data_IF_729481356437
#
_entry.id   IF_729481356437
#
_cell.length_a   1.000
_cell.length_b   1.000
_cell.length_c   1.000
_cell.angle_alpha   90.00
_cell.angle_beta   90.00
_cell.angle_gamma   90.00
#
_symmetry.space_group_name_H-M   'P 1'
#
loop_
_entity.id
_entity.type
_entity.pdbx_description
1 polymer ?
#
# COMPACT_ATOMS: atom_id res chain seq x y z
N UNK A 1 -30.19 5.07 17.02
CA UNK A 1 -29.11 5.51 16.36
C UNK A 1 -27.76 4.22 16.63
N UNK A 2 -27.73 3.77 15.17
CA UNK A 2 -26.50 2.23 15.31
C UNK A 2 -25.74 2.90 14.27
N UNK A 3 -24.40 3.19 15.39
CA UNK A 3 -23.24 4.39 15.05
C UNK A 3 -22.83 2.63 13.72
N UNK A 4 -22.04 3.37 12.47
CA UNK A 4 -21.16 2.07 11.93
C UNK A 4 -19.50 2.05 12.64
N UNK A 5 -19.91 1.09 13.36
CA UNK A 5 -18.51 0.40 13.42
C UNK A 5 -17.52 0.59 12.79
N UNK A 6 -16.32 1.55 12.53
CA UNK A 6 -15.73 2.09 11.99
C UNK A 6 -14.93 0.71 11.47
N UNK A 7 -15.13 0.12 10.40
CA UNK A 7 -14.12 -1.00 9.84
C UNK A 7 -12.67 -0.60 9.86
N UNK A 8 -12.17 -1.44 10.51
CA UNK A 8 -10.74 -0.92 11.03
C UNK A 8 -9.98 -1.74 9.23
N UNK A 9 -10.13 -0.69 7.97
CA UNK A 9 -9.50 -1.12 6.96
C UNK A 9 -8.08 -0.75 7.11
N UNK A 10 -7.02 -2.40 6.14
CA UNK A 10 -6.07 -1.93 5.95
C UNK A 10 -5.61 -1.21 5.28
N UNK A 11 -4.91 0.51 5.94
CA UNK A 11 -4.63 1.73 5.09
C UNK A 11 -2.76 1.69 4.16
N UNK A 12 -3.08 1.76 2.84
CA UNK A 12 -1.88 1.88 2.51
C UNK A 12 -1.27 3.38 2.34
N UNK A 13 0.09 3.83 2.99
CA UNK A 13 0.40 5.11 3.43
C UNK A 13 1.74 4.58 2.63
N UNK A 14 1.63 6.56 1.86
CA UNK A 14 3.15 6.63 0.45
C UNK A 14 3.68 7.51 1.74
N UNK A 15 5.01 7.11 1.90
CA UNK A 15 6.16 8.27 2.29
C UNK A 15 7.65 8.55 1.19
N UNK A 16 7.38 9.84 0.66
CA UNK A 16 6.68 10.96 1.67
C UNK A 16 5.35 11.47 0.82
N UNK A 17 4.33 12.46 1.69
CA UNK A 17 2.96 12.09 0.92
C UNK A 17 3.27 13.85 0.36
N UNK A 18 4.31 14.43 0.15
CA UNK A 18 3.75 15.72 -0.39
C UNK A 18 4.74 16.05 -1.76
N UNK A 19 5.15 15.20 -2.42
CA UNK A 19 5.50 15.29 -3.99
C UNK A 19 4.47 15.07 -5.22
N UNK A 20 5.03 16.30 -6.01
CA UNK A 20 4.14 16.10 -7.25
C UNK A 20 4.31 15.02 -8.37
N UNK A 21 3.31 14.32 -8.56
CA UNK A 21 3.50 12.82 -8.97
C UNK A 21 4.57 12.85 -9.96
N UNK A 22 5.29 13.38 -10.31
CA UNK A 22 6.20 13.88 -11.67
C UNK A 22 7.84 13.33 -11.43
N UNK A 23 7.97 12.97 -10.34
CA UNK A 23 9.47 12.92 -9.97
C UNK A 23 9.93 11.55 -8.83
N UNK A 24 9.36 10.50 -8.93
CA UNK A 24 9.48 9.18 -8.12
C UNK A 24 10.24 8.10 -8.27
N UNK A 25 11.72 8.12 -8.30
CA UNK A 25 12.66 6.87 -8.12
C UNK A 25 12.51 6.34 -7.48
N UNK A 26 11.96 6.33 -6.15
CA UNK A 26 11.91 5.71 -5.27
C UNK A 26 10.84 6.18 -4.01
N UNK A 27 9.87 5.21 -4.19
CA UNK A 27 8.89 5.54 -2.50
C UNK A 27 8.59 4.33 -1.79
N UNK A 28 8.42 4.52 -0.44
CA UNK A 28 7.98 3.98 0.56
C UNK A 28 6.70 3.40 0.78
N UNK A 29 6.05 2.32 0.52
CA UNK A 29 4.82 1.84 0.67
C UNK A 29 4.68 1.14 1.75
N UNK A 30 3.95 1.56 2.51
CA UNK A 30 4.00 1.13 4.08
C UNK A 30 2.58 0.53 4.40
N UNK A 31 2.56 -0.31 4.61
CA UNK A 31 0.54 -1.02 4.54
C UNK A 31 0.46 -0.81 5.95
N UNK A 32 -0.24 -0.03 6.86
CA UNK A 32 -1.07 -0.28 7.98
C UNK A 32 -1.87 -0.77 8.47
N UNK A 33 -2.47 -1.40 9.60
CA UNK A 33 -3.56 -2.19 10.11
C UNK A 33 -3.44 -2.87 11.15
N UNK A 34 -4.83 -2.93 11.88
CA UNK A 34 -4.16 -3.37 13.27
C UNK A 34 -4.57 -4.88 13.24
N UNK A 35 -3.82 -5.63 12.46
CA UNK A 35 -3.96 -7.09 12.55
C UNK A 35 -2.52 -7.85 13.06
N UNK A 36 -2.72 -9.07 12.93
CA UNK A 36 -1.59 -9.75 13.39
C UNK A 36 0.06 -9.92 12.65
N UNK A 37 0.50 -9.29 13.36
CA UNK A 37 2.08 -9.51 12.90
C UNK A 37 2.62 -10.58 11.43
N UNK A 38 1.63 -10.85 10.94
CA UNK A 38 1.97 -11.81 9.92
C UNK A 38 2.48 -11.35 8.61
N UNK A 39 2.61 -12.00 7.50
CA UNK A 39 3.12 -11.68 6.30
C UNK A 39 2.25 -11.13 5.36
N UNK A 40 2.32 -9.34 5.28
CA UNK A 40 1.65 -8.64 4.89
C UNK A 40 1.77 -9.43 2.87
N UNK A 41 0.48 -9.26 1.88
CA UNK A 41 0.70 -9.93 0.75
C UNK A 41 0.52 -8.43 -0.09
N UNK A 42 1.18 -8.20 -0.70
CA UNK A 42 1.75 -7.18 -1.60
C UNK A 42 0.75 -7.03 -3.42
N UNK A 43 0.34 -6.54 -3.79
CA UNK A 43 -0.05 -6.31 -5.24
C UNK A 43 0.51 -5.39 -5.79
N UNK A 44 0.60 -5.65 -7.29
CA UNK A 44 0.92 -4.58 -7.85
C UNK A 44 0.24 -4.91 -9.29
N UNK A 45 -0.61 -3.82 -9.86
CA UNK A 45 -1.32 -3.74 -10.89
C UNK A 45 -2.50 -5.40 -10.70
N UNK A 46 -3.03 -5.23 -9.76
CA UNK A 46 -4.03 -6.20 -9.37
C UNK A 46 -3.54 -7.92 -8.96
N UNK A 47 -2.15 -8.20 -9.43
CA UNK A 47 -1.31 -9.37 -9.50
C UNK A 47 -0.90 -9.54 -8.49
N UNK A 48 -0.60 -10.56 -7.95
CA UNK A 48 0.26 -10.93 -6.32
C UNK A 48 1.87 -10.72 -6.59
N UNK A 49 2.02 -9.74 -6.30
CA UNK A 49 3.90 -9.38 -6.60
C UNK A 49 4.89 -10.21 -5.37
N UNK A 50 3.92 -10.86 -4.40
CA UNK A 50 4.10 -11.68 -3.44
C UNK A 50 4.55 -11.10 -2.09
N UNK A 51 5.54 -11.48 -1.24
CA UNK A 51 5.67 -10.94 -0.11
C UNK A 51 7.22 -10.80 0.33
N UNK A 52 7.00 -9.31 -0.05
CA UNK A 52 7.85 -8.25 -0.66
C UNK A 52 8.43 -7.28 1.00
N UNK A 53 7.84 -7.39 2.24
CA UNK A 53 8.31 -6.79 3.28
C UNK A 53 6.94 -7.34 4.05
N UNK A 54 7.41 -7.36 5.30
CA UNK A 54 6.25 -7.26 6.46
C UNK A 54 5.27 -6.13 6.51
N UNK A 55 5.77 -4.66 6.31
CA UNK A 55 5.23 -3.96 7.13
C UNK A 55 5.04 -2.69 5.87
N UNK A 56 6.26 -2.71 5.36
CA UNK A 56 6.88 -1.40 4.41
C UNK A 56 7.77 -2.37 3.13
N UNK A 57 7.20 -1.90 1.90
CA UNK A 57 7.73 -1.96 0.69
C UNK A 57 8.55 -1.03 -0.08
N UNK A 58 9.62 -0.87 -0.35
CA UNK A 58 10.57 0.39 -1.31
C UNK A 58 10.47 -0.03 -2.91
N UNK A 59 9.25 0.86 -3.60
CA UNK A 59 9.16 0.62 -5.06
C UNK A 59 9.62 1.77 -6.14
N UNK A 60 9.84 1.04 -7.03
CA UNK A 60 10.85 2.10 -8.39
C UNK A 60 9.99 2.69 -9.42
N UNK A 61 8.95 1.06 -9.82
CA UNK A 61 8.30 1.34 -10.78
C UNK A 61 7.07 1.66 -10.61
N UNK A 62 6.78 2.68 -11.81
CA UNK A 62 5.16 3.24 -12.33
C UNK A 62 4.22 1.47 -11.86
N UNK A 63 3.07 1.94 -11.42
CA UNK A 63 2.10 0.70 -11.40
C UNK A 63 1.05 1.58 -10.25
N UNK A 64 0.04 0.36 -9.94
CA UNK A 64 -0.93 0.43 -8.91
C UNK A 64 -0.85 -0.50 -7.96
N UNK A 65 -0.79 -0.27 -6.71
CA UNK A 65 0.07 -0.61 -5.37
C UNK A 65 -1.15 -0.95 -4.70
N UNK A 66 -1.43 -1.87 -4.20
CA UNK A 66 -2.10 -1.86 -3.03
C UNK A 66 -1.96 -3.42 -1.61
N UNK A 67 -2.24 -3.61 -0.83
CA UNK A 67 -1.83 -4.34 0.39
C UNK A 67 -2.63 -5.06 1.54
N UNK A 68 -2.42 -6.47 1.22
CA UNK A 68 -3.65 -7.48 2.31
C UNK A 68 -3.07 -7.78 3.11
N UNK A 69 -3.84 -7.41 4.81
CA UNK A 69 -3.44 -7.80 5.50
C UNK A 69 -4.37 -9.07 6.19
N UNK A 70 -3.86 -10.06 7.05
CA UNK A 70 -4.25 -11.15 8.10
C UNK A 70 -5.42 -10.50 9.48
N UNK A 71 -6.34 -10.53 9.01
CA UNK A 71 -7.41 -9.78 9.85
C UNK A 71 -7.84 -8.36 9.27
N UNK A 72 -7.31 -7.69 8.79
CA UNK A 72 -7.73 -6.27 8.44
C UNK A 72 -8.08 -5.84 6.86
N UNK A 73 -7.90 -6.79 5.54
CA UNK A 73 -8.55 -7.30 4.67
C UNK A 73 -7.58 -6.56 3.38
N UNK A 74 -8.02 -6.74 2.78
CA UNK A 74 -7.21 -5.30 1.44
C UNK A 74 -7.74 -4.15 1.39
N UNK A 75 -6.21 -3.12 1.14
CA UNK A 75 -5.98 -2.05 1.27
C UNK A 75 -6.59 -1.43 0.00
N UNK A 76 -6.91 0.40 0.09
CA UNK A 76 -7.19 0.68 -1.14
C UNK A 76 -6.18 1.03 -1.87
N UNK A 77 -6.05 1.07 -2.93
CA UNK A 77 -4.80 1.30 -4.19
C UNK A 77 -4.43 2.92 -4.12
N UNK A 78 -3.42 2.56 -4.52
CA UNK A 78 -2.65 3.79 -4.78
C UNK A 78 -1.89 3.65 -5.77
N UNK A 79 -1.70 4.51 -7.09
CA UNK A 79 -1.21 4.85 -8.29
C UNK A 79 0.62 5.28 -7.98
N UNK A 80 1.43 4.73 -8.48
CA UNK A 80 2.51 5.47 -8.09
C UNK A 80 3.24 5.98 -10.12
N UNK A 81 3.07 6.50 -10.14
CA UNK A 81 3.70 7.51 -11.47
C UNK A 81 5.87 7.35 -11.52
N UNK A 82 6.03 6.69 -12.22
CA UNK A 82 7.68 7.34 -12.21
C UNK A 82 8.01 8.18 -13.67
N UNK A 83 8.24 9.36 -13.15
CA UNK A 83 8.91 10.11 -14.33
C UNK A 83 9.53 9.23 -15.45
N UNK A 84 8.99 8.86 -16.54
CA UNK A 84 9.92 8.87 -17.93
C UNK A 84 9.41 10.00 -18.91
N UNK A 85 10.51 10.54 -18.74
CA UNK A 85 10.90 11.32 -20.14
C UNK A 85 10.84 11.65 -21.37
#
# INVERSE_FOLDING_TARGET
ALSPAGAQTTQLLVEPPWTPAVLWDRVTLTCQGLGTTGATTWYKDGQQWGQKGRDHVTVTESGTYSCDRPGTGLSLHVTVLNGEW
#
